data_IF_075615193944
#
_entry.id   IF_075615193944
#
_cell.length_a   1.000
_cell.length_b   1.000
_cell.length_c   1.000
_cell.angle_alpha   90.00
_cell.angle_beta   90.00
_cell.angle_gamma   90.00
#
_symmetry.space_group_name_H-M   'P 1'
#
loop_
_entity.id
_entity.type
_entity.pdbx_description
1 polymer ?
#
# COMPACT_ATOMS: atom_id res chain seq x y z
N UNK A 1 -14.29 3.67 -16.91
CA UNK A 1 -13.37 1.84 -16.80
C UNK A 1 -14.44 1.02 -18.01
N UNK A 2 -13.63 -0.22 -18.20
CA UNK A 2 -14.47 -0.56 -19.21
C UNK A 2 -15.38 -1.77 -18.03
N UNK A 3 -16.50 -1.91 -19.23
CA UNK A 3 -18.02 -2.67 -18.73
C UNK A 3 -17.53 -3.91 -17.63
N UNK A 4 -16.25 -4.80 -18.05
CA UNK A 4 -16.58 -5.96 -17.65
C UNK A 4 -16.22 -5.67 -16.61
N UNK A 5 -14.33 -4.59 -16.60
CA UNK A 5 -13.97 -4.52 -15.38
C UNK A 5 -14.91 -3.24 -14.11
N UNK A 6 -15.57 -3.17 -14.50
CA UNK A 6 -16.72 -2.04 -13.67
C UNK A 6 -17.12 -3.08 -13.07
N UNK A 7 -18.16 -4.03 -13.67
CA UNK A 7 -18.77 -5.36 -13.36
C UNK A 7 -18.25 -6.13 -12.26
N UNK A 8 -16.40 -6.19 -12.51
CA UNK A 8 -16.16 -7.17 -11.20
C UNK A 8 -15.67 -6.32 -10.07
N UNK A 9 -14.88 -4.82 -10.47
CA UNK A 9 -14.82 -3.98 -9.50
C UNK A 9 -16.08 -3.82 -8.23
N UNK A 10 -17.13 -3.55 -8.85
CA UNK A 10 -18.74 -3.35 -8.35
C UNK A 10 -19.06 -4.74 -7.51
N UNK A 11 -18.80 -5.60 -7.54
CA UNK A 11 -19.12 -6.80 -7.31
C UNK A 11 -18.31 -6.49 -5.11
N UNK A 12 -17.48 -6.44 -5.17
CA UNK A 12 -16.83 -5.98 -3.94
C UNK A 12 -17.81 -5.03 -3.25
N UNK A 13 -18.70 -4.05 -3.32
CA UNK A 13 -19.40 -3.47 -2.79
C UNK A 13 -20.28 -4.10 -1.65
N UNK A 14 -20.62 -5.87 -2.13
CA UNK A 14 -21.19 -6.75 -0.96
C UNK A 14 -19.88 -7.75 -0.97
N UNK A 15 -19.40 -7.48 -0.32
CA UNK A 15 -18.02 -8.89 0.13
C UNK A 15 -18.66 -10.04 0.14
N UNK A 16 -19.71 -10.33 0.95
CA UNK A 16 -20.33 -11.48 1.70
C UNK A 16 -20.68 -12.27 0.30
N UNK A 17 -21.14 -11.62 -0.85
CA UNK A 17 -21.46 -12.24 -1.61
C UNK A 17 -19.98 -12.58 -3.13
N UNK A 18 -19.39 -11.63 -2.84
CA UNK A 18 -18.05 -11.41 -3.74
C UNK A 18 -16.89 -12.33 -3.58
N UNK A 19 -16.62 -12.71 -2.24
CA UNK A 19 -15.39 -13.92 -1.69
C UNK A 19 -16.24 -14.88 -1.89
N UNK A 20 -17.80 -15.16 -1.64
CA UNK A 20 -18.23 -16.50 -1.84
C UNK A 20 -18.34 -16.64 -3.11
N UNK A 21 -17.69 -16.12 -4.34
CA UNK A 21 -18.16 -16.23 -5.22
C UNK A 21 -17.14 -17.85 -5.94
N UNK A 22 -17.10 -18.96 -6.70
CA UNK A 22 -16.56 -20.07 -7.05
C UNK A 22 -15.71 -19.69 -7.70
N UNK A 23 -14.28 -19.73 -8.20
CA UNK A 23 -13.08 -19.68 -9.01
C UNK A 23 -13.83 -20.03 -10.20
N UNK A 24 -14.43 -21.01 -10.54
CA UNK A 24 -15.28 -21.66 -11.99
C UNK A 24 -15.72 -20.51 -12.49
N UNK A 25 -16.74 -19.38 -11.86
CA UNK A 25 -17.79 -18.57 -12.16
C UNK A 25 -16.60 -17.47 -11.94
N UNK A 26 -15.70 -17.11 -11.55
CA UNK A 26 -14.80 -15.46 -11.49
C UNK A 26 -13.77 -16.03 -12.58
N UNK A 27 -12.73 -17.03 -12.93
CA UNK A 27 -12.06 -17.18 -13.58
C UNK A 27 -12.42 -16.50 -14.97
N UNK A 28 -13.92 -17.13 -16.12
CA UNK A 28 -13.65 -16.25 -17.02
C UNK A 28 -13.82 -15.28 -17.11
N UNK A 29 -14.89 -14.78 -15.96
CA UNK A 29 -14.69 -13.38 -15.95
C UNK A 29 -13.73 -12.04 -15.89
N UNK A 30 -12.56 -12.44 -15.03
CA UNK A 30 -11.54 -12.27 -14.83
C UNK A 30 -10.84 -12.31 -16.48
N UNK A 31 -11.06 -13.34 -17.20
CA UNK A 31 -9.98 -13.33 -18.43
C UNK A 31 -10.85 -12.50 -19.24
N UNK A 32 -11.98 -12.28 -19.45
CA UNK A 32 -12.67 -11.88 -20.20
C UNK A 32 -12.59 -9.60 -20.09
N UNK A 33 -12.53 -9.65 -18.61
CA UNK A 33 -12.13 -7.98 -18.30
C UNK A 33 -10.92 -7.66 -18.43
N UNK A 34 -9.52 -8.37 -18.35
CA UNK A 34 -8.34 -8.87 -19.01
C UNK A 34 -8.04 -8.20 -19.94
N UNK A 35 -9.11 -8.90 -21.03
CA UNK A 35 -8.85 -8.80 -22.18
C UNK A 35 -9.22 -7.40 -22.99
N UNK A 36 -10.24 -7.09 -22.19
CA UNK A 36 -11.19 -5.81 -22.58
C UNK A 36 -10.33 -4.55 -22.12
N UNK A 37 -9.99 -4.48 -20.90
CA UNK A 37 -8.63 -3.87 -20.65
C UNK A 37 -7.25 -3.43 -21.18
N UNK A 38 -6.78 -4.85 -21.60
CA UNK A 38 -5.46 -4.38 -22.27
C UNK A 38 -5.94 -3.91 -23.85
N UNK A 39 -6.75 -4.21 -24.68
CA UNK A 39 -7.48 -3.73 -25.69
C UNK A 39 -6.89 -1.92 -25.73
N UNK A 40 -7.80 -1.82 -24.72
CA UNK A 40 -7.87 -0.17 -24.60
C UNK A 40 -6.53 0.62 -24.00
N UNK A 41 -5.80 -0.23 -22.73
CA UNK A 41 -4.49 0.45 -22.59
C UNK A 41 -3.19 -0.10 -23.28
N UNK A 42 -3.22 -0.47 -24.25
CA UNK A 42 -2.04 -0.87 -25.09
C UNK A 42 -2.24 0.47 -26.21
N UNK A 43 -3.66 0.81 -26.14
CA UNK A 43 -3.32 1.97 -27.25
C UNK A 43 -3.18 3.22 -26.45
N UNK A 44 -3.21 3.22 -25.03
CA UNK A 44 -3.10 4.69 -24.52
C UNK A 44 -1.47 4.43 -23.69
N UNK A 45 -1.10 3.40 -23.33
CA UNK A 45 0.23 3.38 -22.11
C UNK A 45 1.76 3.27 -23.57
N UNK A 46 2.00 3.95 -23.48
CA UNK A 46 3.37 3.76 -24.35
C UNK A 46 4.20 2.32 -24.17
N UNK A 47 4.42 1.95 -22.86
CA UNK A 47 5.57 1.11 -22.36
C UNK A 47 4.41 -0.42 -22.64
N UNK A 48 2.99 -0.14 -21.93
CA UNK A 48 2.46 -1.33 -22.43
C UNK A 48 2.63 -1.71 -24.12
N UNK A 49 1.97 -1.24 -24.81
CA UNK A 49 1.92 -1.27 -26.08
C UNK A 49 3.60 -1.76 -26.30
N UNK A 50 4.98 -1.33 -26.02
CA UNK A 50 6.51 -1.82 -26.86
C UNK A 50 6.44 -3.30 -25.72
N UNK A 51 5.43 -3.41 -24.86
CA UNK A 51 6.12 -4.69 -23.99
C UNK A 51 5.03 -5.98 -24.78
N UNK A 52 3.94 -5.77 -25.62
CA UNK A 52 2.91 -6.43 -26.28
C UNK A 52 3.69 -6.55 -27.27
N UNK A 53 4.15 -5.82 -28.17
CA UNK A 53 5.09 -5.70 -28.88
C UNK A 53 6.00 -6.81 -29.28
N UNK A 54 6.63 -6.52 -27.80
CA UNK A 54 8.50 -7.46 -27.86
C UNK A 54 7.60 -9.37 -27.42
N UNK A 55 6.99 -9.44 -26.86
CA UNK A 55 6.07 -10.57 -26.35
C UNK A 55 5.30 -11.07 -27.42
N UNK A 56 5.07 -10.91 -28.60
CA UNK A 56 4.49 -10.83 -29.46
C UNK A 56 2.95 -11.03 -28.68
N UNK A 57 2.30 -10.15 -27.97
CA UNK A 57 1.10 -10.63 -27.72
C UNK A 57 0.16 -9.72 -28.31
N UNK A 58 -0.56 -10.20 -29.10
CA UNK A 58 -2.27 -9.41 -29.62
C UNK A 58 -2.95 -9.51 -28.95
N UNK A 59 -3.42 -10.69 -28.58
CA UNK A 59 -4.65 -10.87 -27.48
C UNK A 59 -4.39 -11.81 -25.84
N UNK A 60 -4.59 -11.44 -24.82
CA UNK A 60 -4.99 -12.36 -23.86
C UNK A 60 -5.81 -13.45 -23.53
N UNK A 61 -5.51 -14.71 -24.14
CA UNK A 61 -6.36 -16.04 -24.08
C UNK A 61 -6.61 -16.94 -22.80
N UNK A 62 -5.04 -16.65 -22.23
CA UNK A 62 -4.94 -17.17 -20.81
C UNK A 62 -4.36 -16.39 -20.02
N UNK A 63 -4.11 -17.10 -18.71
CA UNK A 63 -3.27 -15.43 -17.86
C UNK A 63 -1.98 -15.71 -17.87
N UNK A 64 -1.44 -16.63 -18.51
CA UNK A 64 0.14 -16.60 -18.93
C UNK A 64 0.35 -15.86 -19.90
N UNK A 65 -0.55 -15.15 -20.82
CA UNK A 65 -0.58 -14.13 -21.45
C UNK A 65 -0.33 -12.83 -21.22
N UNK A 66 -0.81 -13.07 -19.53
CA UNK A 66 -0.23 -11.47 -18.55
C UNK A 66 0.75 -11.34 -18.47
N UNK A 67 1.35 -12.66 -18.29
CA UNK A 67 2.66 -12.46 -17.47
C UNK A 67 3.77 -11.51 -18.34
N UNK A 68 3.92 -11.85 -19.49
CA UNK A 68 4.97 -10.16 -19.85
C UNK A 68 4.59 -9.22 -20.26
N UNK A 69 3.07 -8.73 -19.79
CA UNK A 69 2.41 -7.44 -20.14
C UNK A 69 2.75 -6.82 -18.26
N UNK A 70 3.23 -7.73 -17.48
CA UNK A 70 2.96 -7.36 -16.08
C UNK A 70 4.22 -6.26 -15.63
N UNK A 71 4.15 -5.04 -14.93
CA UNK A 71 5.39 -4.32 -15.13
C UNK A 71 6.12 -5.12 -13.69
N UNK A 72 7.35 -4.63 -13.93
CA UNK A 72 8.33 -4.73 -12.70
C UNK A 72 7.94 -3.64 -11.30
N UNK A 73 7.90 -4.13 -10.46
CA UNK A 73 8.25 -2.99 -9.79
C UNK A 73 9.22 -1.76 -9.42
N UNK A 74 10.00 -1.95 -10.32
CA UNK A 74 10.86 -1.08 -10.52
C UNK A 74 10.41 -0.04 -11.51
N UNK A 75 9.72 -0.15 -12.21
CA UNK A 75 9.10 0.43 -13.47
C UNK A 75 8.84 2.24 -13.24
N UNK A 76 8.06 2.25 -12.08
CA UNK A 76 7.50 3.13 -11.34
C UNK A 76 9.05 4.60 -11.08
N UNK A 77 10.05 4.20 -10.92
CA UNK A 77 11.37 4.21 -10.53
C UNK A 77 12.25 4.16 -11.37
N UNK A 78 12.04 4.17 -12.64
CA UNK A 78 12.59 4.26 -13.83
C UNK A 78 13.68 5.34 -14.48
N UNK A 79 13.15 6.05 -14.27
CA UNK A 79 13.34 7.69 -14.94
C UNK A 79 14.87 7.93 -14.38
N UNK A 80 15.55 9.06 -15.02
CA UNK A 80 16.86 8.92 -14.75
C UNK A 80 16.92 9.93 -13.51
N UNK A 81 17.53 9.85 -12.66
CA UNK A 81 17.62 10.71 -11.25
C UNK A 81 17.80 11.94 -11.77
N UNK A 82 18.78 12.60 -12.52
CA UNK A 82 18.98 13.70 -13.39
C UNK A 82 17.95 14.41 -13.52
N UNK A 83 17.22 14.04 -13.66
CA UNK A 83 15.84 14.83 -14.37
C UNK A 83 15.56 15.23 -13.34
N UNK A 84 15.19 15.05 -11.80
CA UNK A 84 14.87 15.59 -10.52
C UNK A 84 16.11 16.38 -10.24
N UNK A 85 17.02 15.94 -10.02
CA UNK A 85 18.12 16.88 -9.31
C UNK A 85 18.62 18.22 -10.34
N UNK A 86 18.13 17.89 -11.25
CA UNK A 86 18.09 18.93 -12.31
C UNK A 86 17.07 20.10 -12.93
N UNK A 87 16.08 19.82 -12.09
CA UNK A 87 15.10 20.40 -12.21
C UNK A 87 14.29 20.34 -13.74
N UNK A 88 14.16 19.46 -14.40
CA UNK A 88 14.19 19.06 -15.66
C UNK A 88 12.91 18.31 -15.76
N UNK A 89 11.70 19.30 -15.40
CA UNK A 89 10.53 18.55 -15.42
C UNK A 89 9.90 18.14 -16.32
N UNK A 90 9.59 18.70 -17.43
CA UNK A 90 9.66 18.74 -19.07
C UNK A 90 9.61 17.33 -19.51
N UNK A 91 10.98 16.85 -19.01
CA UNK A 91 11.56 15.31 -19.62
C UNK A 91 10.58 14.53 -18.54
N UNK A 92 10.44 14.72 -16.95
CA UNK A 92 9.79 14.42 -16.55
C UNK A 92 8.60 13.22 -16.45
N UNK A 93 7.52 14.94 -16.93
CA UNK A 93 6.11 14.81 -17.48
C UNK A 93 6.30 13.64 -18.99
N UNK A 94 7.28 13.55 -20.10
CA UNK A 94 7.42 13.07 -20.93
C UNK A 94 7.70 11.49 -20.48
N UNK A 95 8.59 11.18 -18.98
CA UNK A 95 9.00 9.75 -18.75
C UNK A 95 7.56 8.96 -18.47
N UNK A 96 6.54 9.96 -17.08
CA UNK A 96 5.52 9.89 -16.66
C UNK A 96 4.75 9.17 -17.86
N UNK A 97 4.38 10.17 -18.95
CA UNK A 97 3.91 9.63 -20.09
C UNK A 97 3.81 8.49 -20.45
N UNK A 98 4.66 7.79 -20.64
CA UNK A 98 5.22 6.37 -20.94
C UNK A 98 4.51 5.31 -20.20
N UNK A 99 3.69 5.55 -18.81
CA UNK A 99 3.26 4.81 -17.96
C UNK A 99 1.87 5.26 -17.62
N UNK A 100 1.29 6.34 -18.31
CA UNK A 100 0.31 7.22 -17.87
C UNK A 100 -0.95 6.51 -19.22
N UNK A 101 -2.18 6.63 -18.65
CA UNK A 101 -3.46 6.51 -19.27
C UNK A 101 -3.76 7.54 -19.95
N UNK A 102 -3.80 8.31 -19.42
CA UNK A 102 -3.95 9.67 -19.50
C UNK A 102 -2.86 10.90 -20.00
N UNK A 103 -3.27 11.95 -20.70
CA UNK A 103 -1.75 12.79 -21.43
C UNK A 103 -1.76 13.65 -20.03
N UNK A 104 -0.16 13.19 -19.56
CA UNK A 104 0.06 14.40 -18.84
C UNK A 104 0.98 15.33 -19.66
N UNK A 105 1.19 15.48 -20.86
CA UNK A 105 2.03 16.02 -21.20
C UNK A 105 1.69 17.61 -21.12
N UNK A 106 0.86 17.76 -20.99
CA UNK A 106 -0.20 19.15 -20.95
C UNK A 106 0.22 19.90 -19.37
N UNK A 107 0.48 19.00 -18.31
CA UNK A 107 1.07 19.97 -17.37
C UNK A 107 1.50 20.65 -17.46
N UNK A 108 1.32 22.16 -16.60
CA UNK A 108 2.08 23.24 -16.90
C UNK A 108 3.27 23.21 -15.24
N UNK A 109 4.47 23.04 -16.03
CA UNK A 109 5.26 22.85 -15.13
C UNK A 109 6.13 24.12 -14.95
N UNK A 110 5.89 25.15 -15.41
CA UNK A 110 6.63 26.08 -15.46
C UNK A 110 6.60 26.76 -13.84
N UNK A 111 7.61 27.42 -13.28
CA UNK A 111 8.27 27.77 -11.92
C UNK A 111 7.88 26.45 -10.66
N UNK A 112 8.21 25.42 -11.31
CA UNK A 112 8.09 24.32 -10.15
C UNK A 112 9.32 24.02 -9.72
N UNK A 113 9.72 24.16 -8.32
CA UNK A 113 11.01 24.28 -7.58
C UNK A 113 11.42 23.09 -7.47
N UNK A 114 10.96 22.22 -7.15
CA UNK A 114 11.04 20.53 -6.37
C UNK A 114 9.86 19.95 -6.45
N UNK A 115 10.48 18.66 -6.21
CA UNK A 115 9.25 16.99 -6.39
C UNK A 115 7.99 17.36 -5.53
N UNK A 116 8.16 18.31 -5.04
CA UNK A 116 6.72 18.42 -3.93
C UNK A 116 5.40 19.63 -4.87
N UNK A 117 6.23 20.41 -5.59
CA UNK A 117 5.84 21.47 -6.76
C UNK A 117 4.94 20.53 -8.01
N UNK A 118 6.33 19.46 -8.69
CA UNK A 118 5.72 19.08 -9.14
C UNK A 118 4.74 17.69 -9.11
N UNK A 119 4.67 17.09 -8.32
CA UNK A 119 3.52 16.47 -7.46
C UNK A 119 2.65 17.36 -7.48
N UNK A 120 2.56 18.73 -6.58
CA UNK A 120 0.80 20.16 -6.55
C UNK A 120 0.67 20.04 -8.02
N UNK A 121 1.38 20.06 -8.91
CA UNK A 121 0.72 20.43 -10.29
C UNK A 121 0.31 19.65 -11.08
N UNK A 122 0.82 18.48 -10.92
CA UNK A 122 -0.03 17.05 -11.67
C UNK A 122 -1.64 16.89 -11.16
N UNK A 123 -1.75 17.00 -9.82
CA UNK A 123 -2.45 16.89 -8.60
C UNK A 123 -3.81 18.33 -9.31
N UNK A 124 -3.14 19.47 -9.49
CA UNK A 124 -4.25 20.62 -10.11
C UNK A 124 -4.51 20.12 -11.54
N UNK A 125 -3.78 19.70 -12.25
CA UNK A 125 -4.51 19.60 -13.40
C UNK A 125 -5.24 17.59 -13.60
N UNK A 126 -5.56 17.05 -12.20
CA UNK A 126 -6.45 16.06 -11.80
C UNK A 126 -5.87 14.53 -11.81
N UNK A 127 -4.41 14.13 -12.41
CA UNK A 127 -3.52 13.70 -11.71
C UNK A 127 -3.22 13.59 -10.63
N UNK A 128 -3.72 12.27 -9.76
CA UNK A 128 -4.11 11.84 -8.69
C UNK A 128 -2.49 11.07 -7.98
N UNK A 129 -1.32 11.45 -9.05
CA UNK A 129 0.13 10.99 -8.99
C UNK A 129 0.52 10.74 -7.10
N UNK A 130 0.64 9.52 -6.92
CA UNK A 130 1.35 9.33 -5.60
C UNK A 130 3.02 8.66 -5.93
N UNK A 131 3.51 9.50 -4.39
CA UNK A 131 4.64 9.16 -4.47
C UNK A 131 5.13 8.03 -3.23
N UNK A 132 6.28 7.30 -3.24
CA UNK A 132 6.63 5.92 -2.56
C UNK A 132 7.50 6.77 -1.54
N UNK A 133 8.16 6.26 -0.25
CA UNK A 133 9.11 6.80 0.19
C UNK A 133 10.20 5.42 -0.11
N UNK A 134 11.33 6.30 -0.91
CA UNK A 134 12.88 5.22 -1.38
C UNK A 134 14.10 4.74 0.00
N UNK A 135 14.29 3.82 0.11
CA UNK A 135 15.58 3.64 0.96
C UNK A 135 16.64 4.25 0.56
N UNK A 136 16.56 4.16 -0.97
CA UNK A 136 17.54 4.90 -1.50
C UNK A 136 17.53 6.27 -2.08
N UNK A 137 16.69 7.19 -1.84
CA UNK A 137 16.52 8.38 -2.12
C UNK A 137 15.41 8.37 -3.29
N UNK A 138 15.57 7.21 -4.42
CA UNK A 138 14.67 7.22 -5.25
C UNK A 138 13.30 6.68 -5.36
N UNK A 139 12.51 7.47 -5.47
CA UNK A 139 10.76 7.65 -5.24
C UNK A 139 10.13 7.06 -6.49
N UNK A 140 9.35 6.35 -6.33
CA UNK A 140 8.24 5.81 -7.44
C UNK A 140 7.22 6.44 -7.68
N UNK A 141 6.86 6.87 -8.94
CA UNK A 141 5.76 7.70 -8.75
C UNK A 141 4.50 7.05 -9.77
N UNK A 142 3.42 7.11 -9.32
CA UNK A 142 2.30 5.89 -9.39
C UNK A 142 1.12 6.97 -9.86
N UNK A 143 0.69 7.62 -11.00
CA UNK A 143 -0.09 8.03 -11.66
C UNK A 143 -1.45 7.52 -11.65
N UNK A 144 -2.28 8.47 -10.95
CA UNK A 144 -3.81 7.93 -10.70
C UNK A 144 -4.96 8.69 -11.14
N UNK A 145 -6.08 8.28 -11.25
CA UNK A 145 -7.05 9.47 -11.66
C UNK A 145 -7.99 9.76 -10.56
N UNK A 146 -8.54 11.34 -10.32
CA UNK A 146 -9.34 11.22 -8.81
C UNK A 146 -10.39 10.52 -9.05
N UNK A 147 -10.71 9.32 -10.29
CA UNK A 147 -11.64 8.49 -10.11
C UNK A 147 -11.27 7.13 -9.60
N UNK A 148 -10.08 7.00 -10.08
CA UNK A 148 -9.45 5.99 -9.23
C UNK A 148 -9.11 6.25 -7.81
N UNK A 149 -8.82 6.99 -6.98
CA UNK A 149 -9.04 7.39 -5.76
C UNK A 149 -9.83 7.34 -4.95
N UNK A 150 -11.59 7.94 -5.22
CA UNK A 150 -12.39 7.54 -5.00
C UNK A 150 -13.41 5.87 -5.11
N UNK A 151 -12.47 5.37 -6.07
CA UNK A 151 -12.86 3.84 -5.95
C UNK A 151 -12.10 2.91 -4.65
N UNK A 152 -10.88 3.54 -4.65
CA UNK A 152 -10.01 3.01 -3.69
C UNK A 152 -10.67 3.53 -2.06
N UNK A 153 -11.31 4.46 -1.80
CA UNK A 153 -11.71 4.65 -0.43
C UNK A 153 -13.02 3.90 -1.15
N UNK A 154 -14.24 4.14 -1.63
CA UNK A 154 -15.01 2.80 -1.58
C UNK A 154 -14.50 1.29 -1.66
N UNK A 155 -13.76 0.82 -1.87
CA UNK A 155 -13.33 -0.08 -2.09
C UNK A 155 -13.01 -1.05 -0.55
N UNK A 156 -12.10 0.55 0.08
CA UNK A 156 -11.88 0.39 1.66
C UNK A 156 -13.33 0.03 2.62
N UNK A 157 -14.40 0.56 2.05
CA UNK A 157 -15.32 1.09 3.49
C UNK A 157 -16.08 -0.35 2.92
N UNK A 158 -16.38 -0.96 1.99
CA UNK A 158 -16.84 -2.02 2.01
C UNK A 158 -15.99 -3.64 2.62
N UNK A 159 -14.67 -3.82 1.98
CA UNK A 159 -13.93 -4.86 2.25
C UNK A 159 -13.07 -4.79 3.60
N UNK A 160 -12.41 -3.61 3.97
CA UNK A 160 -11.73 -3.49 5.12
C UNK A 160 -12.00 -4.59 6.28
N UNK A 161 -13.28 -3.58 6.52
CA UNK A 161 -13.45 -4.46 8.34
C UNK A 161 -14.38 -5.96 7.70
N UNK A 162 -14.05 -6.41 6.53
CA UNK A 162 -14.91 -7.85 6.37
C UNK A 162 -13.70 -8.58 6.60
N UNK A 163 -14.01 -10.19 7.18
CA UNK A 163 -15.40 -10.15 7.75
C UNK A 163 -16.12 -9.75 9.35
N UNK A 164 -15.24 -9.07 9.55
CA UNK A 164 -15.69 -8.80 11.11
C UNK A 164 -16.69 -7.60 11.34
N UNK A 165 -17.00 -6.70 10.44
CA UNK A 165 -17.72 -5.34 10.97
C UNK A 165 -17.72 -4.57 9.36
N UNK A 166 -18.58 -3.94 9.34
CA UNK A 166 -18.98 -2.70 8.23
C UNK A 166 -18.27 -1.42 8.60
N UNK A 167 -17.80 -0.99 7.58
CA UNK A 167 -17.10 0.62 7.97
C UNK A 167 -18.82 1.81 7.76
N UNK A 168 -18.49 2.32 9.17
CA UNK A 168 -19.74 3.45 9.88
C UNK A 168 -18.86 4.41 10.08
N UNK A 169 -19.45 5.67 9.19
CA UNK A 169 -19.13 7.16 9.62
C UNK A 169 -19.09 7.48 11.11
N UNK A 170 -19.21 6.90 12.05
CA UNK A 170 -19.69 7.16 13.50
C UNK A 170 -18.04 7.20 13.83
N UNK A 171 -17.28 6.65 14.35
CA UNK A 171 -16.54 6.71 15.33
C UNK A 171 -15.26 7.60 15.64
N UNK A 172 -14.26 8.01 16.12
CA UNK A 172 -13.18 8.82 16.49
C UNK A 172 -12.04 7.48 15.59
N UNK A 173 -11.61 8.79 15.02
CA UNK A 173 -10.41 7.86 13.91
C UNK A 173 -9.12 8.61 14.58
N UNK A 174 -7.91 7.49 15.03
CA UNK A 174 -7.02 7.37 15.56
C UNK A 174 -5.95 7.01 14.33
N UNK A 175 -5.17 8.01 13.72
CA UNK A 175 -4.33 7.29 12.93
C UNK A 175 -2.91 8.13 13.11
N UNK A 176 -1.57 7.16 13.46
CA UNK A 176 -0.73 6.72 14.34
C UNK A 176 0.39 7.23 12.96
N UNK A 177 -0.25 7.74 11.74
CA UNK A 177 0.88 7.86 10.77
C UNK A 177 0.49 9.99 10.09
N UNK A 178 1.24 9.77 9.65
CA UNK A 178 0.60 11.22 8.73
C UNK A 178 -0.73 11.07 7.65
N UNK A 179 -1.61 12.61 7.80
CA UNK A 179 -2.73 12.92 6.74
C UNK A 179 -2.42 14.03 6.40
N UNK A 180 -1.48 14.38 5.76
CA UNK A 180 -0.91 15.37 4.64
C UNK A 180 -0.35 14.78 3.57
N UNK A 181 -0.29 15.33 2.40
CA UNK A 181 0.75 14.75 1.35
C UNK A 181 0.37 13.82 0.55
N UNK A 182 1.21 13.46 -0.56
CA UNK A 182 0.65 12.73 -1.95
C UNK A 182 1.45 11.38 -1.57
N UNK A 183 1.18 10.80 -0.91
CA UNK A 183 1.47 9.49 -0.27
C UNK A 183 0.44 8.41 -0.33
N UNK A 184 0.74 7.10 -0.39
CA UNK A 184 -0.48 5.51 -0.10
C UNK A 184 -0.54 5.97 1.02
N UNK A 185 0.26 6.20 1.73
CA UNK A 185 0.06 5.89 3.70
C UNK A 185 -0.97 7.20 3.65
N UNK A 186 -0.86 8.00 3.56
CA UNK A 186 -1.44 9.13 3.73
C UNK A 186 -3.26 8.99 3.46
N UNK A 187 -3.12 8.71 1.81
CA UNK A 187 -4.35 8.60 1.13
C UNK A 187 -4.91 7.10 1.76
N UNK A 188 -4.68 6.11 2.51
CA UNK A 188 -5.69 5.19 3.26
C UNK A 188 -5.64 5.65 4.78
N UNK A 189 -5.19 6.85 5.28
CA UNK A 189 -5.01 7.59 6.38
C UNK A 189 -6.55 8.52 5.85
N UNK A 190 -6.53 8.90 5.06
CA UNK A 190 -7.87 10.22 4.67
C UNK A 190 -9.08 9.53 3.99
N UNK A 191 -8.36 7.80 3.40
CA UNK A 191 -10.05 6.86 3.01
C UNK A 191 -10.27 6.66 4.59
N UNK A 192 -9.74 6.01 5.75
CA UNK A 192 -10.31 6.08 6.84
C UNK A 192 -10.95 6.46 7.78
N UNK A 193 -10.32 7.67 7.41
CA UNK A 193 -11.33 8.76 8.14
C UNK A 193 -13.12 9.18 7.13
N UNK A 194 -12.46 9.20 5.89
CA UNK A 194 -13.94 9.31 5.16
C UNK A 194 -15.28 8.04 5.58
N UNK A 195 -14.53 6.87 6.00
CA UNK A 195 -14.76 5.52 5.72
C UNK A 195 -15.24 5.27 6.99
N UNK A 196 -14.77 5.68 8.27
CA UNK A 196 -15.11 5.35 9.43
C UNK A 196 -15.33 6.71 10.99
N UNK A 197 -14.59 7.93 10.15
CA UNK A 197 -14.49 9.39 10.82
C UNK A 197 -16.23 9.72 11.11
N UNK A 198 -16.24 10.08 12.27
CA UNK A 198 -17.11 10.65 12.65
C UNK A 198 -16.53 12.49 12.30
N UNK A 199 -17.55 13.06 11.85
CA UNK A 199 -16.99 14.72 11.58
C UNK A 199 -16.67 15.27 12.92
N UNK A 200 -14.93 15.63 12.48
CA UNK A 200 -14.55 16.49 13.44
C UNK A 200 -13.63 15.51 14.35
N UNK A 201 -13.69 13.91 14.25
CA UNK A 201 -12.89 13.24 15.57
C UNK A 201 -11.76 12.52 14.91
N UNK A 202 -11.28 13.03 13.74
CA UNK A 202 -10.08 12.39 13.40
C UNK A 202 -8.58 13.11 14.27
N UNK A 203 -7.87 12.04 14.30
CA UNK A 203 -7.02 12.33 15.65
C UNK A 203 -5.44 11.74 14.90
N UNK A 204 -4.55 12.55 13.93
CA UNK A 204 -3.12 12.25 13.31
C UNK A 204 -2.22 12.28 14.33
N UNK A 205 -1.25 11.30 14.02
CA UNK A 205 0.05 11.91 15.05
C UNK A 205 0.72 12.95 14.58
N UNK A 206 0.64 13.43 13.20
CA UNK A 206 1.22 14.74 12.53
C UNK A 206 0.55 15.03 11.51
N UNK A 207 0.13 16.30 11.85
CA UNK A 207 -0.17 17.45 11.05
C UNK A 207 0.23 18.15 9.95
N UNK A 208 1.70 18.40 9.86
CA UNK A 208 2.27 18.60 8.93
C UNK A 208 2.54 17.75 7.46
N UNK A 209 2.80 18.22 6.22
CA UNK A 209 2.33 17.66 5.11
C UNK A 209 3.53 16.20 4.89
N UNK A 210 3.96 15.62 4.58
CA UNK A 210 4.89 14.45 4.55
C UNK A 210 5.05 15.32 3.10
N UNK A 211 6.32 15.60 3.19
CA UNK A 211 6.83 15.96 1.95
C UNK A 211 7.97 14.78 1.21
N UNK A 212 8.22 14.80 -0.18
CA UNK A 212 8.48 13.72 -0.84
C UNK A 212 10.13 14.13 -0.71
N UNK A 213 10.46 15.48 -0.81
CA UNK A 213 11.97 15.90 -1.02
C UNK A 213 12.38 15.93 0.53
N UNK A 214 12.27 15.85 1.79
CA UNK A 214 11.93 15.71 2.77
C UNK A 214 12.87 14.38 2.88
N UNK A 215 11.97 13.26 2.38
CA UNK A 215 11.99 11.74 2.78
C UNK A 215 13.15 11.27 1.41
N UNK A 216 13.59 11.81 0.06
CA UNK A 216 14.73 12.16 -0.75
C UNK A 216 15.69 12.44 0.06
N UNK A 217 16.10 13.36 0.38
CA UNK A 217 16.82 14.10 0.95
C UNK A 217 17.46 13.10 2.46
N UNK A 218 16.42 12.33 3.21
CA UNK A 218 17.25 11.82 4.21
C UNK A 218 17.77 10.35 3.58
N UNK A 219 16.63 10.06 2.28
CA UNK A 219 17.70 8.90 2.03
C UNK A 219 18.90 8.91 1.37
N UNK A 220 19.14 10.34 0.38
CA UNK A 220 20.42 10.48 0.31
C UNK A 220 21.63 10.86 1.20
N UNK A 221 21.36 10.98 2.78
CA UNK A 221 22.27 11.22 3.49
C UNK A 221 22.73 9.92 4.22
N UNK A 222 21.11 9.30 4.19
CA UNK A 222 21.43 7.92 4.76
C UNK A 222 22.94 7.40 3.35
N UNK A 223 22.59 6.91 2.42
CA UNK A 223 23.40 6.91 1.30
C UNK A 223 24.86 7.25 1.55
N UNK A 224 24.87 8.55 1.79
CA UNK A 224 26.15 9.27 1.81
C UNK A 224 27.33 8.93 3.30
N UNK A 225 26.42 8.42 4.34
CA UNK A 225 26.90 7.98 5.47
C UNK A 225 27.40 6.38 5.31
N UNK A 226 26.46 5.99 4.30
CA UNK A 226 27.00 4.27 4.30
C UNK A 226 28.40 4.38 2.96
N UNK A 227 28.23 5.08 2.51
CA UNK A 227 29.14 5.44 1.33
C UNK A 227 30.30 6.14 1.81
N UNK A 228 30.46 6.45 3.44
CA UNK A 228 31.83 7.30 3.75
C UNK A 228 31.74 8.68 3.33
N UNK A 229 31.19 9.58 2.35
CA UNK A 229 30.95 10.86 1.59
C UNK A 229 30.66 11.67 2.26
N UNK A 230 29.60 11.45 3.71
CA UNK A 230 29.35 12.94 3.96
C UNK A 230 30.36 13.43 4.66
N UNK A 231 30.12 14.82 4.25
CA UNK A 231 30.78 15.91 5.37
C UNK A 231 30.96 16.05 6.77
N UNK A 232 31.83 16.15 7.63
CA UNK A 232 31.13 16.39 9.26
C UNK A 232 30.25 16.93 9.24
N UNK A 233 30.08 18.84 8.86
CA UNK A 233 29.04 19.15 9.16
C UNK A 233 27.56 19.47 8.38
N UNK A 234 27.53 18.22 7.41
CA UNK A 234 26.88 17.59 6.95
C UNK A 234 25.99 16.42 7.75
N UNK A 235 26.47 15.79 8.44
CA UNK A 235 26.16 15.01 9.71
C UNK A 235 25.63 15.86 10.54
N UNK A 236 26.43 16.36 11.23
CA UNK A 236 25.94 17.28 12.43
C UNK A 236 24.84 18.06 12.31
N UNK A 237 24.77 19.05 11.02
CA UNK A 237 23.13 19.11 10.86
C UNK A 237 22.15 18.13 10.40
N UNK A 238 22.29 17.11 9.91
CA UNK A 238 21.81 16.16 10.06
C UNK A 238 21.25 15.26 11.11
N UNK A 239 22.02 15.23 12.00
CA UNK A 239 21.63 14.30 13.41
C UNK A 239 21.06 15.63 14.15
N UNK A 240 20.93 16.86 14.16
CA UNK A 240 20.69 18.03 15.05
C UNK A 240 19.19 18.29 14.53
N UNK A 241 18.71 17.91 13.22
CA UNK A 241 17.63 17.91 12.25
C UNK A 241 16.41 16.89 12.93
N UNK A 242 17.60 15.47 12.45
CA UNK A 242 16.69 14.53 13.19
C UNK A 242 16.08 14.13 14.81
N UNK A 243 17.04 14.74 15.33
CA UNK A 243 16.47 14.68 17.12
C UNK A 243 15.71 15.97 17.49
N UNK A 244 15.85 17.18 16.81
CA UNK A 244 14.50 17.54 16.54
C UNK A 244 13.31 17.56 16.24
N UNK A 245 13.14 16.68 15.27
CA UNK A 245 12.05 15.87 14.45
C UNK A 245 11.95 14.98 15.54
N UNK A 246 12.72 13.78 16.37
CA UNK A 246 12.76 13.07 16.85
C UNK A 246 11.59 13.14 18.21
N UNK A 247 12.26 13.83 18.72
CA UNK A 247 11.99 14.57 20.41
C UNK A 247 9.95 15.32 19.74
N UNK A 248 10.10 16.05 18.81
CA UNK A 248 8.67 16.95 18.43
C UNK A 248 7.74 15.79 18.28
N UNK A 249 8.00 14.22 17.53
CA UNK A 249 7.08 13.34 17.24
C UNK A 249 7.19 12.71 18.15
N UNK A 250 7.43 12.50 19.38
CA UNK A 250 7.54 11.74 20.54
C UNK A 250 6.65 12.51 21.25
N UNK A 251 6.38 13.93 22.01
CA UNK A 251 5.87 14.73 22.57
C UNK A 251 4.33 14.19 22.13
N UNK A 252 3.81 14.44 20.78
CA UNK A 252 3.15 14.17 19.84
C UNK A 252 2.38 12.95 19.79
N UNK A 253 3.12 11.92 19.67
CA UNK A 253 3.10 10.59 20.02
C UNK A 253 2.24 10.00 21.22
N UNK A 254 2.69 10.59 22.39
CA UNK A 254 2.17 10.25 23.98
C UNK A 254 1.21 11.23 24.16
N UNK A 255 0.63 12.61 23.45
CA UNK A 255 -0.54 13.43 23.61
C UNK A 255 -1.31 12.41 22.85
N UNK A 256 -1.18 11.88 21.62
CA UNK A 256 -2.19 11.08 20.60
C UNK A 256 -2.22 9.95 21.90
N UNK A 257 -1.52 8.87 22.10
CA UNK A 257 -1.95 8.25 23.08
C UNK A 257 -2.80 8.10 24.45
N UNK A 258 -2.20 9.52 25.05
CA UNK A 258 -3.38 9.82 26.36
C UNK A 258 -4.85 9.96 25.62
N UNK A 259 -4.60 10.27 24.21
CA UNK A 259 -6.02 11.34 24.17
C UNK A 259 -7.01 9.59 23.68
N UNK A 260 -6.76 8.68 23.20
CA UNK A 260 -6.81 7.03 22.40
C UNK A 260 -7.37 6.66 24.02
N UNK A 261 -6.61 6.42 24.85
CA UNK A 261 -6.87 5.92 26.30
C UNK A 261 -8.41 6.47 27.09
N UNK A 262 -7.84 7.64 26.90
CA UNK A 262 -9.21 8.71 27.44
C UNK A 262 -10.38 8.52 26.57
N UNK A 263 -10.56 7.80 25.49
CA UNK A 263 -11.81 7.54 24.58
C UNK A 263 -11.65 6.22 24.34
N UNK A 264 -11.17 5.41 25.03
CA UNK A 264 -11.20 3.86 24.77
C UNK A 264 -12.36 3.62 25.61
N UNK A 265 -13.20 4.19 26.24
CA UNK A 265 -14.86 3.20 26.55
C UNK A 265 -15.55 3.67 25.16
N UNK A 266 -15.27 4.35 23.98
CA UNK A 266 -16.29 4.39 22.88
C UNK A 266 -15.68 3.53 21.44
N UNK A 267 -16.26 3.35 21.04
CA UNK A 267 -16.17 2.85 19.85
C UNK A 267 -15.01 3.52 18.81
N UNK A 268 -13.94 3.16 18.57
CA UNK A 268 -13.01 3.69 17.69
C UNK A 268 -12.44 2.79 16.51
N UNK A 269 -11.88 3.67 15.60
CA UNK A 269 -10.77 3.09 14.64
C UNK A 269 -9.06 3.40 15.15
N UNK A 270 -8.84 2.83 14.84
CA UNK A 270 -7.63 2.81 15.25
C UNK A 270 -6.20 1.74 14.73
N UNK A 271 -5.48 2.61 13.93
CA UNK A 271 -4.52 2.42 13.00
C UNK A 271 -3.03 2.84 13.67
N UNK A 272 -2.25 1.52 13.80
CA UNK A 272 -0.93 2.29 14.18
C UNK A 272 0.14 1.03 14.07
N UNK A 273 0.91 1.49 14.05
CA UNK A 273 2.16 0.20 13.77
C UNK A 273 2.20 -0.66 14.82
N UNK A 274 3.29 -1.56 14.48
CA UNK A 274 3.65 -2.74 15.60
C UNK A 274 3.73 -2.02 17.05
N UNK A 275 5.07 -1.54 16.33
CA UNK A 275 5.66 -1.08 18.12
C UNK A 275 4.63 0.25 18.52
N UNK A 276 4.23 1.13 17.61
CA UNK A 276 3.06 2.03 18.36
C UNK A 276 2.24 1.27 18.98
N UNK A 277 1.75 0.40 19.01
CA UNK A 277 0.77 -0.63 19.48
C UNK A 277 1.47 -1.30 20.95
N UNK A 278 2.79 -1.70 20.98
CA UNK A 278 3.48 -1.42 22.30
C UNK A 278 3.17 -0.69 22.79
N UNK A 279 3.93 0.89 22.61
CA UNK A 279 3.82 2.16 23.14
C UNK A 279 2.30 2.25 23.72
N UNK A 280 1.55 2.17 23.22
CA UNK A 280 0.12 2.52 23.94
C UNK A 280 -0.16 1.34 24.68
N UNK A 281 0.33 -0.02 25.07
CA UNK A 281 -0.13 -0.30 26.16
C UNK A 281 0.98 -0.61 27.14
N UNK A 282 2.18 0.15 27.07
CA UNK A 282 3.24 0.50 28.16
C UNK A 282 2.72 1.57 28.76
N UNK A 283 2.26 2.66 27.71
CA UNK A 283 1.41 3.83 28.79
C UNK A 283 0.07 3.53 28.96
N UNK A 284 -0.89 2.53 28.62
CA UNK A 284 -2.05 2.88 29.47
C UNK A 284 -1.37 1.62 31.08
N UNK A 285 -0.17 0.85 31.01
CA UNK A 285 0.10 0.53 31.67
C UNK A 285 0.68 1.22 33.32
N UNK A 286 1.41 2.44 32.46
CA UNK A 286 1.89 3.36 33.51
C UNK A 286 0.36 4.28 33.72
N UNK A 287 -0.30 4.19 33.58
CA UNK A 287 -2.14 5.13 33.94
C UNK A 287 -2.62 4.45 34.67
N UNK A 288 -1.90 2.46 34.72
CA UNK A 288 -3.56 1.63 35.61
C UNK A 288 -4.10 1.25 35.00
N UNK A 289 -4.49 1.31 33.85
CA UNK A 289 -5.15 0.87 32.79
C UNK A 289 -4.78 -1.08 32.92
N UNK A 290 -6.38 -1.61 32.90
CA UNK A 290 -6.30 -2.88 32.88
C UNK A 290 -5.98 -3.61 31.58
N UNK A 291 -5.82 -4.68 31.32
CA UNK A 291 -5.93 -5.19 30.09
C UNK A 291 -7.17 -5.89 29.20
N UNK A 292 -8.00 -5.45 28.16
CA UNK A 292 -9.00 -5.60 27.56
C UNK A 292 -9.90 -4.28 28.10
N UNK A 293 -9.67 -3.08 28.84
CA UNK A 293 -10.30 -1.88 29.07
C UNK A 293 -10.91 -1.19 27.99
N UNK A 294 -11.41 -1.60 27.01
CA UNK A 294 -11.53 -1.00 25.51
C UNK A 294 -13.12 -1.21 25.30
N UNK A 295 -13.73 -0.50 24.51
CA UNK A 295 -15.05 -0.78 23.97
C UNK A 295 -15.17 -1.69 23.05
N UNK A 296 -15.32 -2.99 22.72
CA UNK A 296 -15.36 -3.93 22.14
C UNK A 296 -16.08 -3.50 20.28
N UNK A 297 -16.42 -3.12 19.78
CA UNK A 297 -16.98 -2.42 19.44
C UNK A 297 -15.54 -1.43 18.21
N UNK A 298 -14.16 -1.36 19.36
CA UNK A 298 -13.16 -0.80 18.75
C UNK A 298 -12.71 -1.53 17.85
N UNK A 299 -12.39 -0.86 16.41
CA UNK A 299 -12.15 -1.56 15.37
C UNK A 299 -9.81 -1.40 15.45
N UNK A 300 -9.17 -2.24 15.72
CA UNK A 300 -8.42 -2.15 14.92
C UNK A 300 -7.21 -2.58 13.95
N UNK A 301 -6.44 -1.94 13.31
CA UNK A 301 -5.56 -2.26 11.82
C UNK A 301 -4.34 -2.19 12.48
N UNK A 302 -3.59 -2.82 12.80
CA UNK A 302 -2.44 -3.19 13.24
C UNK A 302 -1.63 -3.56 11.53
N UNK A 303 -0.49 -2.79 11.66
CA UNK A 303 -0.24 -3.16 10.14
C UNK A 303 1.60 -2.81 10.33
N UNK A 304 2.63 -3.39 9.80
CA UNK A 304 3.86 -3.40 9.31
C UNK A 304 5.00 -2.70 10.84
N UNK A 305 6.07 -2.40 10.02
CA UNK A 305 6.67 -1.04 10.61
C UNK A 305 7.87 -1.96 11.75
N UNK A 306 8.11 -2.96 11.34
CA UNK A 306 8.85 -4.25 12.39
C UNK A 306 10.45 -4.12 11.57
N UNK A 307 10.52 -3.78 10.31
CA UNK A 307 11.71 -3.73 10.16
C UNK A 307 12.69 -2.78 10.53
N UNK A 308 13.83 -3.83 10.96
CA UNK A 308 15.01 -3.47 11.81
C UNK A 308 14.99 -3.21 12.92
N UNK A 309 13.72 -3.49 13.70
CA UNK A 309 13.25 -3.07 15.26
C UNK A 309 13.19 -4.70 15.89
N UNK A 310 14.35 -5.01 17.01
CA UNK A 310 14.04 -5.70 18.10
C UNK A 310 13.40 -5.72 18.25
N UNK A 311 11.84 -6.53 18.31
CA UNK A 311 10.38 -6.84 18.52
C UNK A 311 10.84 -8.07 19.80
N UNK A 312 9.97 -8.19 20.31
CA UNK A 312 9.41 -9.51 21.20
C UNK A 312 9.08 -10.79 20.21
N UNK A 313 9.38 -11.46 20.39
CA UNK A 313 8.83 -12.88 19.69
C UNK A 313 7.26 -12.87 19.71
N UNK A 314 6.64 -12.68 20.70
CA UNK A 314 5.09 -12.65 20.98
C UNK A 314 4.67 -11.84 21.26
N UNK A 315 4.87 -10.27 20.34
CA UNK A 315 4.33 -8.87 20.68
C UNK A 315 3.45 -8.72 20.02
N UNK A 316 2.68 -10.02 18.88
CA UNK A 316 1.14 -10.10 18.41
C UNK A 316 0.27 -10.07 19.38
N UNK A 317 0.67 -11.45 20.16
CA UNK A 317 0.70 -12.00 21.15
C UNK A 317 -0.04 -11.12 22.64
N UNK A 318 0.97 -9.82 22.65
CA UNK A 318 0.84 -8.90 23.60
C UNK A 318 0.03 -7.89 23.27
N UNK A 319 0.02 -7.42 22.21
CA UNK A 319 -0.34 -6.26 21.59
C UNK A 319 -2.32 -6.54 21.65
N UNK A 320 -2.55 -8.21 20.88
CA UNK A 320 -4.41 -8.50 20.94
C UNK A 320 -4.24 -8.85 22.67
N UNK A 321 -3.51 -9.61 23.46
CA UNK A 321 -4.22 -9.61 24.93
C UNK A 321 -3.87 -8.55 25.59
N UNK A 322 -3.21 -7.44 25.09
CA UNK A 322 -3.88 -6.09 26.14
C UNK A 322 -5.22 -4.84 25.51
N UNK A 323 -5.41 -5.07 23.96
CA UNK A 323 -6.70 -4.70 23.66
C UNK A 323 -7.71 -5.69 24.20
N UNK A 324 -7.58 -6.75 24.25
CA UNK A 324 -8.55 -7.78 24.44
C UNK A 324 -9.70 -8.22 23.16
N UNK A 325 -10.81 -8.79 23.82
CA UNK A 325 -11.80 -9.55 22.60
C UNK A 325 -12.53 -8.58 21.61
N UNK A 326 -11.83 -6.88 20.99
CA UNK A 326 -11.82 -5.87 20.03
C UNK A 326 -11.65 -6.54 18.58
N UNK A 327 -12.08 -5.81 17.40
CA UNK A 327 -12.51 -6.32 16.35
C UNK A 327 -11.35 -5.77 15.98
N UNK A 328 -10.33 -7.16 15.34
CA UNK A 328 -9.16 -7.16 14.53
C UNK A 328 -9.22 -7.31 13.16
N UNK A 329 -9.02 -6.24 12.29
CA UNK A 329 -8.76 -6.26 10.53
C UNK A 329 -7.52 -6.65 10.47
N UNK A 330 -6.89 -6.74 9.26
CA UNK A 330 -6.16 -6.72 8.78
C UNK A 330 -6.30 -6.52 6.82
N UNK A 331 -5.64 -5.98 6.15
CA UNK A 331 -5.43 -6.32 5.20
C UNK A 331 -3.74 -6.62 4.24
N UNK A 332 -3.94 -7.18 3.38
CA UNK A 332 -2.73 -7.30 2.65
C UNK A 332 -2.83 -6.56 0.95
N UNK A 333 -1.60 -5.65 0.62
CA UNK A 333 -1.42 -5.22 -0.63
C UNK A 333 -0.51 -4.36 -0.42
N UNK A 334 -0.21 -3.11 -1.26
CA UNK A 334 0.69 -2.35 -1.72
C UNK A 334 0.57 -1.05 -2.30
N UNK A 335 1.10 -0.14 -2.37
CA UNK A 335 0.99 1.65 -2.92
C UNK A 335 0.52 1.14 -4.71
N UNK A 336 0.94 0.15 -5.25
CA UNK A 336 0.48 -0.33 -6.84
C UNK A 336 -0.59 -0.95 -7.11
N UNK A 337 -1.47 -1.25 -5.64
CA UNK A 337 -2.47 -1.80 -5.59
C UNK A 337 -3.72 -1.00 -5.11
N UNK A 338 -4.71 -1.19 -5.71
CA UNK A 338 -5.86 -0.42 -5.39
C UNK A 338 -7.03 -1.06 -4.51
N UNK A 339 -7.15 -2.44 -5.39
CA UNK A 339 -8.04 -3.42 -4.25
C UNK A 339 -7.08 -4.24 -3.29
N UNK A 340 -7.18 -3.56 -2.26
CA UNK A 340 -6.39 -4.18 -0.95
C UNK A 340 -7.32 -5.70 -0.46
N UNK A 341 -6.44 -6.87 -0.06
CA UNK A 341 -7.55 -8.05 0.42
C UNK A 341 -7.47 -8.23 1.56
N UNK A 342 -8.57 -8.53 1.94
CA UNK A 342 -9.13 -7.85 3.54
C UNK A 342 -8.96 -9.53 4.06
N UNK A 343 -8.75 -9.94 5.49
CA UNK A 343 -7.90 -11.27 5.97
C UNK A 343 -9.58 -11.65 6.60
N UNK A 344 -9.24 -12.75 6.37
CA UNK A 344 -10.56 -13.96 7.68
C UNK A 344 -10.30 -14.22 8.64
N UNK A 345 -11.50 -14.94 8.98
CA UNK A 345 -11.66 -15.14 10.44
C UNK A 345 -10.38 -16.31 10.81
N UNK A 346 -9.90 -16.93 9.40
CA UNK A 346 -8.74 -18.24 9.67
C UNK A 346 -7.42 -17.32 9.41
N UNK A 347 -7.27 -16.00 9.01
CA UNK A 347 -6.31 -15.39 8.93
C UNK A 347 -5.58 -15.46 7.42
N UNK A 348 -6.16 -15.75 6.85
CA UNK A 348 -6.14 -16.10 5.52
C UNK A 348 -6.60 -14.37 4.38
N UNK A 349 -5.58 -14.45 3.23
CA UNK A 349 -6.19 -13.17 2.17
C UNK A 349 -6.71 -13.33 1.06
N UNK A 350 -7.96 -12.79 1.16
CA UNK A 350 -8.83 -12.85 0.03
C UNK A 350 -8.65 -11.97 -0.91
N UNK A 351 -8.52 -12.31 -2.60
CA UNK A 351 -8.57 -11.63 -3.94
C UNK A 351 -9.59 -11.26 -3.86
N UNK A 352 -10.03 -9.72 -4.13
CA UNK A 352 -11.50 -9.12 -4.84
C UNK A 352 -11.49 -9.58 -5.84
N UNK A 353 -12.51 -9.95 -6.71
CA UNK A 353 -13.29 -10.28 -7.38
C UNK A 353 -12.45 -9.16 -9.15
N UNK A 354 -11.82 -7.73 -8.94
CA UNK A 354 -11.17 -7.49 -9.98
C UNK A 354 -10.16 -7.15 -9.77
N UNK A 355 -9.31 -7.93 -8.73
CA UNK A 355 -7.68 -8.41 -8.44
C UNK A 355 -7.15 -9.82 -8.84
N UNK A 356 -7.12 -9.60 -10.02
CA UNK A 356 -6.36 -10.87 -10.94
C UNK A 356 -4.70 -11.06 -9.66
N UNK A 357 -4.65 -11.96 -8.92
CA UNK A 357 -3.69 -12.35 -8.21
C UNK A 357 -3.13 -13.66 -9.20
N UNK A 358 -2.07 -13.72 -8.79
CA UNK A 358 -0.84 -14.95 -10.03
C UNK A 358 -0.09 -15.19 -8.86
N UNK A 359 0.08 -16.47 -8.44
CA UNK A 359 1.91 -17.09 -7.95
C UNK A 359 2.33 -17.31 -8.88
N UNK A 360 3.39 -16.48 -9.32
CA UNK A 360 4.95 -16.97 -10.17
C UNK A 360 5.80 -17.35 -9.61
N UNK A 361 6.81 -17.68 -10.78
CA UNK A 361 8.17 -18.90 -10.49
C UNK A 361 9.12 -17.85 -10.04
N UNK A 362 9.95 -18.40 -9.70
CA UNK A 362 11.00 -17.08 -9.16
C UNK A 362 11.70 -16.16 -9.64
N UNK A 363 11.59 -16.09 -11.25
CA UNK A 363 11.97 -15.46 -12.28
C UNK A 363 10.96 -15.03 -12.68
N UNK A 364 9.65 -15.32 -12.30
CA UNK A 364 8.68 -14.20 -12.75
C UNK A 364 8.28 -14.48 -14.18
N UNK A 365 8.51 -15.13 -14.72
CA UNK A 365 8.25 -15.71 -16.35
C UNK A 365 7.33 -16.80 -16.85
N UNK A 366 6.46 -17.14 -15.49
CA UNK A 366 5.71 -17.82 -15.80
C UNK A 366 4.62 -18.24 -14.06
N UNK A 367 3.20 -18.40 -14.77
CA UNK A 367 2.06 -18.65 -13.60
C UNK A 367 2.40 -20.00 -13.05
N UNK A 368 2.63 -19.94 -11.57
CA UNK A 368 2.32 -21.28 -11.29
C UNK A 368 1.05 -22.12 -11.26
N UNK A 369 0.33 -23.14 -11.23
CA UNK A 369 -0.57 -23.92 -11.34
C UNK A 369 -0.65 -25.05 -10.39
N UNK A 370 -1.89 -25.91 -10.47
CA UNK A 370 -1.64 -26.91 -9.51
C UNK A 370 -0.91 -27.79 -9.26
N UNK A 371 -0.09 -28.09 -10.87
CA UNK A 371 0.78 -29.12 -10.92
C UNK A 371 2.24 -28.76 -9.97
N UNK A 372 2.40 -27.50 -9.72
CA UNK A 372 3.00 -27.04 -8.69
C UNK A 372 3.15 -26.73 -6.77
N UNK A 373 1.74 -27.40 -7.09
CA UNK A 373 1.77 -27.24 -5.48
C UNK A 373 2.00 -28.41 -4.80
N UNK A 374 2.33 -27.97 -3.38
CA UNK A 374 3.08 -29.13 -2.89
C UNK A 374 2.16 -29.09 -1.49
N UNK A 375 1.16 -29.95 -0.98
CA UNK A 375 0.46 -30.27 -0.05
C UNK A 375 -0.73 -29.26 -0.40
N UNK A 376 -1.47 -28.91 -1.78
CA UNK A 376 -2.34 -28.28 -2.01
C UNK A 376 -1.86 -26.64 -2.19
N UNK A 377 -0.74 -26.36 -1.62
CA UNK A 377 -0.13 -24.89 -1.81
C UNK A 377 0.93 -24.25 -2.48
N UNK A 378 0.59 -22.94 -3.46
CA UNK A 378 1.39 -22.82 -4.10
C UNK A 378 2.57 -21.80 -3.57
N UNK A 379 3.78 -21.89 -3.33
CA UNK A 379 4.84 -20.88 -3.31
C UNK A 379 5.52 -19.88 -4.04
N UNK A 380 4.85 -18.47 -4.37
CA UNK A 380 6.06 -18.32 -5.64
C UNK A 380 5.52 -16.51 -5.49
N UNK A 381 6.53 -15.61 -6.42
CA UNK A 381 6.36 -14.62 -6.66
C UNK A 381 4.99 -13.53 -6.69
N UNK A 382 4.33 -12.83 -6.05
CA UNK A 382 3.07 -12.01 -5.93
C UNK A 382 3.13 -11.57 -7.68
N UNK A 383 2.77 -12.29 -8.50
CA UNK A 383 1.91 -10.66 -9.95
C UNK A 383 0.63 -10.91 -9.57
N UNK A 384 0.33 -9.48 -10.48
CA UNK A 384 -1.42 -8.78 -10.16
C UNK A 384 -1.52 -8.23 -11.51
N UNK A 385 -2.62 -8.36 -12.19
CA UNK A 385 -3.26 -7.07 -12.64
C UNK A 385 -4.83 -6.60 -11.61
N UNK A 386 -4.86 -5.36 -11.51
CA UNK A 386 -6.13 -4.69 -10.77
C UNK A 386 -6.36 -4.27 -11.57
N UNK A 387 -7.95 -4.34 -12.00
CA UNK A 387 -8.72 -3.80 -13.11
C UNK A 387 -9.22 -2.28 -12.58
N UNK A 388 -8.88 -2.37 -11.47
CA UNK A 388 -10.01 -0.72 -10.88
C UNK A 388 -8.84 0.61 -11.65
N UNK A 389 -8.07 0.44 -12.28
CA UNK A 389 -6.88 1.55 -12.27
C UNK A 389 -7.21 1.91 -13.82
N UNK A 390 -7.94 3.60 -13.88
CA UNK A 390 -7.79 4.06 -15.06
C UNK A 390 -6.71 5.21 -15.72
N UNK A 391 -5.58 5.49 -14.01
CA UNK A 391 -4.60 6.54 -14.92
C UNK A 391 -3.55 5.68 -15.32
N UNK A 392 -3.41 4.28 -15.20
CA UNK A 392 -2.25 3.25 -15.40
C UNK A 392 -2.66 1.89 -15.56
N UNK A 393 -1.78 1.07 -16.07
CA UNK A 393 -1.85 -0.46 -16.40
C UNK A 393 -2.25 -0.68 -15.12
N UNK A 394 -1.83 -1.40 -14.41
CA UNK A 394 -2.22 -1.44 -12.88
C UNK A 394 -2.13 -3.02 -12.84
N UNK A 395 -0.50 -3.65 -14.16
CA UNK A 395 -0.23 -4.86 -13.73
C UNK A 395 0.78 -4.66 -13.02
N UNK A 396 1.29 -5.51 -12.19
CA UNK A 396 2.85 -5.77 -11.50
C UNK A 396 3.39 -7.16 -11.50
N UNK A 397 4.55 -7.24 -11.37
CA UNK A 397 5.11 -8.15 -10.67
C UNK A 397 5.84 -7.91 -9.75
N UNK A 398 5.41 -7.87 -8.13
CA UNK A 398 6.47 -7.77 -6.92
C UNK A 398 7.29 -8.00 -6.85
N UNK A 399 8.16 -7.91 -5.70
CA UNK A 399 9.05 -8.31 -4.67
C UNK A 399 8.84 -9.31 -3.52
N UNK A 400 7.43 -9.70 -3.43
CA UNK A 400 6.61 -10.19 -2.90
C UNK A 400 6.51 -11.66 -3.28
N UNK A 401 7.26 -12.78 -2.05
CA UNK A 401 6.83 -14.14 -2.05
C UNK A 401 5.40 -14.54 -1.13
N UNK A 402 4.55 -15.21 -1.67
CA UNK A 402 3.77 -15.42 -1.16
C UNK A 402 3.46 -17.06 -1.19
N UNK A 403 2.72 -17.24 -0.25
CA UNK A 403 1.99 -19.03 -0.45
C UNK A 403 1.12 -18.68 -0.91
N UNK A 404 -0.05 -19.13 -1.66
CA UNK A 404 -1.43 -19.56 -1.64
C UNK A 404 -1.87 -20.84 -1.07
N UNK A 405 -3.11 -20.98 -0.83
CA UNK A 405 -3.50 -22.42 -0.35
C UNK A 405 -4.89 -22.66 -1.63
N UNK A 406 -4.56 -23.62 -2.33
CA UNK A 406 -5.34 -24.14 -3.62
C UNK A 406 -5.81 -25.32 -3.16
N UNK A 407 -5.76 -26.13 -2.17
CA UNK A 407 -6.20 -27.44 -1.85
C UNK A 407 -7.76 -27.19 -2.02
N UNK A 408 -8.17 -26.56 -1.73
CA UNK A 408 -10.25 -26.50 -1.56
C UNK A 408 -10.55 -25.01 -0.98
N UNK A 409 -11.98 -25.15 0.08
CA UNK A 409 -11.86 -23.98 0.52
C UNK A 409 -11.49 -23.48 2.10
N UNK A 410 -11.38 -22.10 1.41
CA UNK A 410 -10.52 -21.69 2.99
C UNK A 410 -11.34 -22.10 4.26
N UNK A 411 -10.57 -22.28 5.34
CA UNK A 411 -11.06 -22.48 6.56
C UNK A 411 -11.83 -22.05 6.86
N UNK A 412 -11.96 -20.25 6.26
CA UNK A 412 -13.40 -19.77 7.30
C UNK A 412 -14.77 -20.39 6.39
N UNK A 413 -14.88 -21.43 5.39
CA UNK A 413 -15.55 -21.72 4.38
C UNK A 413 -15.96 -21.18 3.30
N UNK A 414 -14.93 -20.57 2.82
CA UNK A 414 -15.17 -19.45 1.29
C UNK A 414 -14.49 -19.94 0.28
N UNK A 415 -14.75 -20.30 -0.66
CA UNK A 415 -14.21 -20.93 -1.83
C UNK A 415 -13.34 -20.66 -2.38
N UNK A 416 -12.12 -20.96 -3.30
CA UNK A 416 -11.01 -20.17 -3.95
C UNK A 416 -9.88 -19.85 -3.39
N UNK A 417 -8.94 -19.91 -3.86
CA UNK A 417 -7.21 -19.51 -3.28
C UNK A 417 -7.20 -18.42 -2.54
N UNK A 418 -6.95 -18.90 -1.34
CA UNK A 418 -6.36 -17.37 -0.47
C UNK A 418 -4.98 -17.32 -0.01
N UNK A 419 -4.78 -16.28 0.15
CA UNK A 419 -2.89 -16.04 0.65
C UNK A 419 -2.91 -16.23 2.00
N UNK A 420 -2.09 -17.21 2.61
CA UNK A 420 -1.19 -17.32 3.92
C UNK A 420 -0.52 -16.01 4.35
N UNK A 421 -0.77 -15.57 5.59
CA UNK A 421 -0.21 -14.42 6.63
C UNK A 421 1.54 -14.34 6.77
N UNK A 422 2.04 -15.38 6.09
CA UNK A 422 3.52 -15.88 5.81
C UNK A 422 4.28 -14.93 4.83
N UNK A 423 3.77 -14.07 4.24
CA UNK A 423 4.29 -13.50 3.26
C UNK A 423 5.65 -12.46 3.83
N UNK A 424 6.28 -12.54 2.59
CA UNK A 424 7.97 -12.29 2.96
C UNK A 424 8.11 -11.59 1.53
N UNK A 425 9.96 -11.56 1.14
CA UNK A 425 10.35 -10.52 0.16
C UNK A 425 11.58 -11.64 -0.41
N UNK A 426 11.27 -11.58 -1.88
CA UNK A 426 12.33 -12.65 -2.23
C UNK A 426 13.52 -12.06 -2.23
N UNK A 427 14.82 -12.30 -1.91
CA UNK A 427 16.31 -11.95 -1.50
C UNK A 427 16.77 -12.16 -3.19
N UNK A 428 16.94 -10.71 -3.26
CA UNK A 428 17.65 -10.82 -5.01
C UNK A 428 18.52 -9.78 -4.48
N UNK A 429 20.01 -10.34 -5.03
CA UNK A 429 20.98 -9.61 -4.67
C UNK A 429 21.63 -8.46 -5.54
N UNK A 430 21.37 -7.35 -4.97
CA UNK A 430 21.44 -5.87 -6.32
C UNK A 430 19.77 -5.30 -6.33
N UNK A 431 18.82 -5.97 -5.95
CA UNK A 431 17.50 -4.85 -5.90
C UNK A 431 17.40 -4.11 -4.72
N UNK A 432 17.27 -2.77 -5.48
CA UNK A 432 17.06 -1.37 -4.13
C UNK A 432 15.23 -1.88 -3.44
N UNK A 433 15.61 -2.06 -2.04
CA UNK A 433 14.57 -2.76 -1.03
C UNK A 433 13.37 -1.29 -1.63
N UNK A 434 11.88 -1.74 -1.41
CA UNK A 434 10.41 -1.07 -2.24
C UNK A 434 10.33 -0.94 -0.87
N UNK A 435 10.00 0.38 -0.17
CA UNK A 435 9.52 0.95 1.38
C UNK A 435 7.77 0.88 1.18
N UNK A 436 7.20 -0.15 1.42
CA UNK A 436 5.38 0.10 1.75
C UNK A 436 5.24 0.83 2.36
N UNK A 437 3.85 0.95 2.32
CA UNK A 437 2.87 2.15 3.18
C UNK A 437 3.39 2.10 4.27
N UNK A 438 3.29 1.06 5.33
CA UNK A 438 3.91 0.89 6.46
C UNK A 438 4.41 1.12 6.79
N UNK A 439 6.20 0.94 6.16
CA UNK A 439 7.39 1.29 6.34
C UNK A 439 7.59 3.07 5.70
N UNK A 440 6.87 3.14 4.99
CA UNK A 440 6.61 4.99 4.86
C UNK A 440 6.62 5.80 6.46
N UNK A 441 5.43 5.47 7.06
CA UNK A 441 4.85 6.20 8.41
C UNK A 441 6.07 5.57 9.45
N UNK A 442 6.68 4.31 9.33
CA UNK A 442 7.82 3.74 10.31
C UNK A 442 9.03 4.79 9.71
N UNK A 443 9.49 4.92 8.56
CA UNK A 443 10.90 5.92 8.39
C UNK A 443 10.39 7.55 8.56
N UNK A 444 8.85 7.67 8.57
CA UNK A 444 8.65 9.14 8.62
C UNK A 444 8.77 9.65 10.38
N UNK A 445 8.03 8.92 11.11
CA UNK A 445 7.99 9.14 12.09
C UNK A 445 9.51 8.74 13.09
N UNK A 446 9.96 8.04 12.73
CA UNK A 446 11.40 7.84 13.41
C UNK A 446 12.45 8.99 13.30
N UNK A 447 12.05 9.54 12.02
CA UNK A 447 12.98 10.60 11.18
C UNK A 447 14.57 10.27 10.60
N UNK A 448 13.86 9.03 10.33
CA UNK A 448 15.04 8.70 9.27
C UNK A 448 16.42 8.22 9.91
N UNK A 449 16.63 8.01 10.72
CA UNK A 449 17.45 7.04 12.02
C UNK A 449 17.24 5.40 11.24
N UNK A 450 18.29 4.79 10.86
CA UNK A 450 18.64 3.60 11.43
C UNK A 450 18.31 3.00 12.25
N UNK A 451 17.81 1.72 12.57
CA UNK A 451 17.84 1.22 13.56
C UNK A 451 19.02 0.46 14.27
#
# INVERSE_FOLDING_TARGET
MTPLCKRLVEMSHDPDTAFNMPASDLQPMRLAAAQELFKLRREQIPALRKRAEEAGIDRIESFDDLVPLLFAHTIYKSYPQELIDKGRWKMMLKWLQTLSAKDVSKVDVEGVKDVDDFIERLWEAGHAVLATSGSSGKVSFLNHTMQDRARKTRHLKHTMGWPFTKATSDRPVFWFGPMKGRNSAVEMGISNEENWGSPGCTYALDERPLLISEVSETAAMRKKLADGTALPDEIDAFEQKQKAKAEASADELLRLIDKLLDMRHQPMFVFALWAQHLAIRDRARERGIPDGDFHLETVLFPAGGIKGLNMPADYREQVTAFYGPVIQIGVYGMTEMAQLMPRCEAKRYHAPPGLILMALDATGQRVLGPKDAVDGKITGRAGFLDLMYEGRWGGLITGDKITMDVAGPCPCGRPGPTVLDTISRFAQTGEEDHIGCAGTIDAYVRGGLPA
#
